data_IF_029566527767
#
_entry.id   IF_029566527767
#
_cell.length_a   1.000
_cell.length_b   1.000
_cell.length_c   1.000
_cell.angle_alpha   90.00
_cell.angle_beta   90.00
_cell.angle_gamma   90.00
#
_symmetry.space_group_name_H-M   'P 1'
#
loop_
_entity.id
_entity.type
_entity.pdbx_description
1 polymer ?
#
# COMPACT_ATOMS: atom_id res chain seq x y z
N UNK A 1 18.78 7.78 -11.04
CA UNK A 1 19.11 8.81 -9.98
C UNK A 1 18.37 7.65 -9.33
N UNK A 2 19.29 7.72 -7.92
CA UNK A 2 18.84 6.27 -7.02
C UNK A 2 18.00 7.17 -5.62
N UNK A 3 16.97 6.31 -5.44
CA UNK A 3 15.94 6.39 -4.75
C UNK A 3 16.27 6.76 -3.61
N UNK A 4 17.38 5.43 -2.75
CA UNK A 4 18.05 4.97 -1.94
C UNK A 4 18.69 6.05 -1.29
N UNK A 5 19.26 7.26 -1.46
CA UNK A 5 20.02 8.44 -1.32
C UNK A 5 19.29 9.48 -0.98
N UNK A 6 17.89 9.38 -1.90
CA UNK A 6 16.86 10.72 -1.54
C UNK A 6 16.49 10.43 0.12
N UNK A 7 15.93 9.26 0.59
CA UNK A 7 15.48 8.28 1.69
C UNK A 7 16.25 8.62 2.77
N UNK A 8 17.56 8.41 2.44
CA UNK A 8 18.74 8.23 3.38
C UNK A 8 18.78 9.21 4.02
N UNK A 9 18.70 11.12 3.00
CA UNK A 9 19.10 12.08 3.15
C UNK A 9 17.88 12.39 4.38
N UNK A 10 16.77 12.38 3.95
CA UNK A 10 15.54 12.74 4.69
C UNK A 10 15.18 12.34 6.31
N UNK A 11 15.80 11.19 6.36
CA UNK A 11 15.88 10.57 7.25
C UNK A 11 17.15 10.91 8.47
N UNK A 12 17.99 11.45 7.83
CA UNK A 12 19.51 12.02 8.79
C UNK A 12 19.31 13.16 8.98
N UNK A 13 18.17 13.97 8.04
CA UNK A 13 17.98 15.20 8.52
C UNK A 13 17.19 15.05 9.80
N UNK A 14 16.31 14.10 10.38
CA UNK A 14 14.87 14.28 10.99
C UNK A 14 15.93 13.54 12.52
N UNK A 15 16.76 13.01 12.76
CA UNK A 15 17.89 12.63 13.99
C UNK A 15 16.97 12.60 15.20
N UNK A 16 16.20 11.01 14.85
CA UNK A 16 15.86 10.44 15.70
C UNK A 16 14.47 8.98 15.23
N UNK A 17 14.96 8.08 14.35
CA UNK A 17 13.56 7.12 14.39
C UNK A 17 14.65 5.64 14.29
N UNK A 18 14.20 4.59 14.58
CA UNK A 18 14.55 3.61 14.28
C UNK A 18 13.84 3.02 13.32
N UNK A 19 14.50 3.31 11.89
CA UNK A 19 13.91 2.89 10.85
C UNK A 19 14.72 1.89 9.97
N UNK A 20 14.01 0.62 9.44
CA UNK A 20 14.79 0.31 8.45
C UNK A 20 14.06 0.46 7.01
N UNK A 21 14.94 0.21 5.85
CA UNK A 21 15.40 0.40 4.14
C UNK A 21 14.76 -1.23 3.72
N UNK A 22 13.86 -1.49 3.59
CA UNK A 22 13.38 -2.40 2.50
C UNK A 22 13.46 -2.20 1.20
N UNK A 23 13.89 -2.55 0.28
CA UNK A 23 13.86 -2.19 -1.06
C UNK A 23 13.18 -4.06 -1.51
N UNK A 24 11.94 -3.21 -2.14
CA UNK A 24 10.61 -4.34 -3.06
C UNK A 24 10.94 -4.28 -4.40
N UNK A 25 10.97 -5.19 -5.08
CA UNK A 25 11.38 -5.05 -6.75
C UNK A 25 10.07 -4.49 -6.97
N UNK A 26 10.01 -3.91 -8.13
CA UNK A 26 8.66 -3.71 -8.61
C UNK A 26 7.71 -4.55 -9.28
N UNK A 27 7.08 -4.45 -9.22
CA UNK A 27 5.83 -5.85 -9.47
C UNK A 27 5.60 -6.10 -11.31
N UNK A 28 5.88 -4.99 -11.85
CA UNK A 28 5.93 -4.61 -13.25
C UNK A 28 6.31 -3.63 -13.74
N UNK A 29 7.51 -4.21 -15.10
CA UNK A 29 7.41 -2.93 -15.87
C UNK A 29 6.50 -2.39 -16.78
N UNK A 30 6.68 -0.86 -17.40
CA UNK A 30 5.94 -0.08 -18.06
C UNK A 30 5.23 -0.58 -19.07
N UNK A 31 4.47 -1.36 -19.15
CA UNK A 31 3.59 -1.89 -20.95
C UNK A 31 3.50 -3.41 -20.61
N UNK A 32 3.82 -3.99 -19.73
CA UNK A 32 3.24 -5.56 -19.64
C UNK A 32 1.80 -5.97 -19.30
N UNK A 33 1.28 -6.46 -19.90
CA UNK A 33 -0.29 -7.33 -20.15
C UNK A 33 -0.43 -8.07 -18.74
N UNK A 34 -1.32 -7.84 -17.97
CA UNK A 34 -1.98 -8.20 -16.90
C UNK A 34 -1.70 -9.82 -16.48
N UNK A 35 -2.01 -10.64 -17.74
CA UNK A 35 -1.73 -11.73 -17.74
C UNK A 35 -0.19 -12.29 -17.39
N UNK A 36 0.60 -11.67 -18.00
CA UNK A 36 1.75 -11.91 -17.74
C UNK A 36 2.79 -11.36 -16.60
N UNK A 37 1.90 -10.15 -15.65
CA UNK A 37 2.29 -10.07 -14.73
C UNK A 37 2.13 -10.79 -13.30
N UNK A 38 1.83 -12.49 -13.78
CA UNK A 38 1.32 -13.29 -12.36
C UNK A 38 2.37 -13.79 -12.01
N UNK A 39 3.34 -14.54 -12.68
CA UNK A 39 4.60 -14.58 -12.21
C UNK A 39 5.92 -13.57 -11.54
N UNK A 40 5.51 -12.72 -11.84
CA UNK A 40 6.15 -11.51 -11.25
C UNK A 40 5.63 -11.17 -10.04
N UNK A 41 4.31 -11.08 -9.96
CA UNK A 41 3.89 -10.50 -8.43
C UNK A 41 3.72 -12.27 -7.52
N UNK A 42 3.74 -13.07 -8.24
CA UNK A 42 4.26 -14.33 -6.86
C UNK A 42 5.53 -14.23 -6.49
N UNK A 43 6.59 -14.58 -7.47
CA UNK A 43 7.98 -13.58 -6.76
C UNK A 43 7.98 -12.51 -6.05
N UNK A 44 7.50 -11.55 -6.12
CA UNK A 44 7.31 -10.31 -5.40
C UNK A 44 6.31 -10.44 -3.92
N UNK A 45 5.48 -11.30 -4.39
CA UNK A 45 4.56 -11.99 -2.77
C UNK A 45 5.26 -13.08 -2.12
N UNK A 46 6.48 -14.15 -2.29
CA UNK A 46 7.64 -14.32 -1.79
C UNK A 46 8.36 -13.29 -0.99
N UNK A 47 9.19 -12.39 -1.79
CA UNK A 47 9.61 -11.25 -0.73
C UNK A 47 8.49 -10.85 0.25
N UNK A 48 7.47 -10.46 0.00
CA UNK A 48 6.64 -9.40 0.89
C UNK A 48 6.19 -10.07 2.05
N UNK A 49 5.95 -11.62 1.56
CA UNK A 49 6.15 -12.59 2.74
C UNK A 49 7.08 -12.02 4.04
N UNK A 50 8.07 -12.56 3.83
CA UNK A 50 9.17 -12.42 4.08
C UNK A 50 9.69 -11.05 5.02
N UNK A 51 9.37 -10.27 3.97
CA UNK A 51 9.79 -8.78 4.54
C UNK A 51 8.32 -8.76 6.05
N UNK A 52 6.95 -8.45 5.50
CA UNK A 52 6.19 -8.61 6.83
C UNK A 52 6.15 -9.38 7.78
N UNK A 53 6.71 -10.91 7.56
CA UNK A 53 7.34 -11.37 8.51
C UNK A 53 8.19 -10.79 9.28
N UNK A 54 9.27 -10.45 9.28
CA UNK A 54 10.56 -10.14 9.71
C UNK A 54 9.95 -8.61 10.33
N UNK A 55 9.37 -7.49 9.52
CA UNK A 55 8.99 -6.51 9.95
C UNK A 55 7.70 -6.20 10.88
N UNK A 56 7.06 -7.50 10.80
CA UNK A 56 6.18 -7.23 12.09
C UNK A 56 5.14 -6.05 12.15
N UNK A 57 4.18 -5.38 11.11
CA UNK A 57 4.33 -4.22 10.88
C UNK A 57 2.45 -4.58 11.90
N UNK A 58 2.35 -3.17 13.04
CA UNK A 58 1.42 -3.38 13.65
C UNK A 58 0.00 -2.43 12.12
N UNK A 59 0.61 -1.93 11.88
CA UNK A 59 0.31 -1.02 10.46
C UNK A 59 1.02 -0.69 9.57
N UNK A 60 0.37 -1.25 7.83
CA UNK A 60 0.68 -1.24 6.90
C UNK A 60 0.12 -0.45 6.12
N UNK A 61 0.64 1.15 6.02
CA UNK A 61 0.45 2.36 5.42
C UNK A 61 0.63 1.74 3.65
N UNK A 62 0.26 1.77 2.57
CA UNK A 62 0.97 1.33 1.30
C UNK A 62 0.38 2.22 0.30
N UNK A 63 0.65 2.89 -0.40
CA UNK A 63 0.22 4.49 -1.63
C UNK A 63 0.96 3.47 -3.19
N UNK A 64 0.15 3.82 -3.76
CA UNK A 64 0.92 3.60 -5.54
C UNK A 64 0.48 2.79 -6.14
N UNK A 65 1.69 2.22 -7.16
CA UNK A 65 1.08 1.41 -8.53
C UNK A 65 1.62 -0.06 -8.18
N UNK A 66 0.67 -0.68 -8.64
CA UNK A 66 0.76 -2.63 -8.60
C UNK A 66 1.09 -3.53 -7.83
N UNK A 67 2.70 -2.99 -7.76
CA UNK A 67 3.35 -3.27 -6.56
C UNK A 67 3.24 -3.51 -4.82
N UNK A 68 2.29 -2.67 -4.67
CA UNK A 68 1.88 -2.73 -3.27
C UNK A 68 1.26 -3.93 -3.16
N UNK A 69 0.43 -4.00 -4.01
CA UNK A 69 -0.66 -5.31 -3.77
C UNK A 69 -0.06 -6.77 -3.47
N UNK A 70 0.88 -7.24 -3.78
CA UNK A 70 1.94 -8.45 -3.29
C UNK A 70 2.05 -8.28 -1.69
N UNK A 71 2.18 -7.08 -1.45
CA UNK A 71 2.46 -6.75 0.27
C UNK A 71 1.20 -6.67 1.10
N UNK A 72 0.24 -5.79 0.67
CA UNK A 72 -1.25 -6.26 0.84
C UNK A 72 -1.51 -7.57 1.06
N UNK A 73 -1.59 -8.47 0.29
CA UNK A 73 -1.29 -9.61 -0.02
C UNK A 73 -1.40 -10.31 1.11
N UNK A 74 0.07 -10.14 1.12
CA UNK A 74 1.03 -11.14 3.05
C UNK A 74 0.35 -10.58 3.74
N UNK A 75 0.20 -9.25 3.84
CA UNK A 75 -0.35 -9.17 5.03
C UNK A 75 -1.78 -9.29 5.29
N UNK A 76 -2.79 -9.38 4.73
CA UNK A 76 -3.82 -10.03 4.75
C UNK A 76 -3.99 -11.38 4.84
N UNK A 77 -2.87 -11.92 4.10
CA UNK A 77 -2.76 -13.37 4.76
C UNK A 77 -2.58 -13.62 5.91
N UNK A 78 -1.42 -13.05 6.50
CA UNK A 78 -1.23 -12.76 7.69
C UNK A 78 -2.59 -12.97 8.93
N UNK A 79 -2.97 -11.66 8.53
CA UNK A 79 -4.19 -11.59 9.39
C UNK A 79 -5.59 -12.51 9.12
N UNK A 80 -5.67 -12.82 8.31
CA UNK A 80 -6.86 -13.94 8.35
C UNK A 80 -6.31 -15.55 8.67
N UNK A 81 -4.89 -15.62 9.00
CA UNK A 81 -4.53 -17.05 9.51
C UNK A 81 -4.68 -16.57 11.19
N UNK A 82 -4.85 -15.50 11.46
CA UNK A 82 -4.86 -15.25 12.81
C UNK A 82 -3.63 -14.83 14.11
N UNK A 83 -2.58 -14.82 12.88
CA UNK A 83 -1.25 -14.77 13.47
C UNK A 83 -0.96 -13.33 13.88
N UNK A 84 -1.09 -12.15 13.01
CA UNK A 84 -0.68 -10.76 13.54
C UNK A 84 -2.06 -9.88 13.02
N UNK A 85 -2.95 -9.20 13.81
CA UNK A 85 -3.62 -8.15 13.69
C UNK A 85 -2.80 -6.97 13.02
N UNK A 86 -3.23 -6.62 11.71
CA UNK A 86 -2.12 -5.93 11.00
C UNK A 86 -3.52 -4.70 10.49
N UNK A 87 -3.21 -3.71 11.02
CA UNK A 87 -3.99 -3.03 10.16
C UNK A 87 -3.83 -2.26 9.06
N UNK A 88 -4.38 -2.01 7.57
CA UNK A 88 -4.18 -2.31 6.56
C UNK A 88 -4.56 -0.86 5.23
N UNK A 89 -3.91 0.56 5.56
CA UNK A 89 -4.49 1.43 4.66
C UNK A 89 -3.84 1.76 3.72
N UNK A 90 -4.69 1.85 2.80
CA UNK A 90 -4.50 2.65 1.52
C UNK A 90 -4.47 3.63 1.00
N UNK A 91 -3.36 4.69 0.95
CA UNK A 91 -3.62 6.18 0.32
C UNK A 91 -3.93 6.07 -1.35
N UNK A 92 -5.15 6.56 -1.75
CA UNK A 92 -5.38 6.99 -3.11
C UNK A 92 -4.33 8.32 -3.65
N UNK A 93 -3.68 7.74 -4.66
CA UNK A 93 -3.37 9.49 -5.45
C UNK A 93 -3.64 10.24 -5.76
N UNK A 94 -3.54 11.55 -5.28
CA UNK A 94 -3.73 13.24 -5.32
C UNK A 94 -4.53 13.08 -6.57
N UNK A 95 -3.37 12.70 -7.90
CA UNK A 95 -4.22 12.96 -9.08
C UNK A 95 -5.07 12.11 -9.88
N UNK A 96 -5.85 11.01 -8.99
CA UNK A 96 -6.92 10.60 -9.40
C UNK A 96 -8.39 11.40 -8.92
N UNK A 97 -8.95 11.90 -9.65
CA UNK A 97 -9.87 12.64 -9.02
C UNK A 97 -11.54 12.21 -9.17
N UNK A 98 -11.62 11.45 -10.42
CA UNK A 98 -12.69 10.73 -11.02
C UNK A 98 -12.95 9.15 -10.77
N UNK A 99 -12.15 8.49 -10.64
CA UNK A 99 -12.13 7.12 -10.77
C UNK A 99 -10.48 6.56 -9.54
N UNK A 100 -11.04 5.29 -8.70
CA UNK A 100 -9.83 4.80 -7.91
C UNK A 100 -8.62 4.02 -8.86
N UNK A 101 -7.20 4.25 -8.35
CA UNK A 101 -6.29 3.00 -9.43
C UNK A 101 -7.31 2.16 -9.50
N UNK A 102 -6.24 1.45 -10.30
CA UNK A 102 -6.57 -0.08 -10.66
C UNK A 102 -6.34 -0.74 -9.37
N UNK A 103 -5.06 -0.43 -8.55
CA UNK A 103 -4.57 -1.13 -7.11
C UNK A 103 -5.97 -1.20 -6.02
N UNK A 104 -6.35 0.80 -5.77
CA UNK A 104 -7.41 0.63 -4.95
C UNK A 104 -8.49 0.10 -5.17
N UNK A 105 -9.35 0.10 -6.74
CA UNK A 105 -10.14 -0.61 -6.90
C UNK A 105 -10.41 -2.01 -6.24
N UNK A 106 -8.75 -2.85 -6.42
CA UNK A 106 -8.94 -4.18 -6.60
C UNK A 106 -9.07 -4.19 -5.08
N UNK A 107 -8.13 -3.72 -4.16
CA UNK A 107 -8.36 -3.77 -2.80
C UNK A 107 -9.84 -3.39 -2.35
N UNK A 108 -10.51 -2.61 -2.92
CA UNK A 108 -11.97 -1.93 -2.66
C UNK A 108 -12.86 -3.36 -2.84
N UNK A 109 -12.96 -3.56 -4.07
CA UNK A 109 -13.58 -4.75 -4.59
C UNK A 109 -13.50 -6.50 -3.64
N UNK A 110 -11.93 -6.56 -3.20
CA UNK A 110 -11.58 -7.81 -2.86
C UNK A 110 -11.89 -7.55 -1.19
N UNK A 111 -11.93 -6.20 -0.62
CA UNK A 111 -12.11 -6.16 1.42
C UNK A 111 -10.54 -6.51 1.92
N UNK A 112 -9.50 -6.21 0.95
CA UNK A 112 -8.42 -5.77 1.90
C UNK A 112 -7.60 -5.41 2.05
N UNK A 113 -8.02 -4.19 1.84
CA UNK A 113 -7.62 -3.40 2.75
C UNK A 113 -9.19 -2.25 3.83
N UNK A 114 -8.18 -1.87 4.92
CA UNK A 114 -9.23 -1.69 6.17
C UNK A 114 -9.91 -0.71 5.88
N UNK A 115 -9.06 0.53 5.56
CA UNK A 115 -9.43 1.51 4.94
C UNK A 115 -8.70 1.96 3.60
N UNK A 116 -9.71 3.04 3.12
CA UNK A 116 -8.89 3.30 1.60
C UNK A 116 -9.31 5.16 1.71
N UNK A 117 -8.01 5.38 1.83
CA UNK A 117 -8.12 7.25 1.79
C UNK A 117 -8.49 7.62 0.60
N UNK A 118 -8.68 9.04 0.30
CA UNK A 118 -9.21 9.38 -0.85
C UNK A 118 -9.03 11.22 -0.56
N UNK A 119 -8.30 11.66 -1.60
CA UNK A 119 -8.71 13.10 -1.10
C UNK A 119 -9.94 14.00 -1.90
N UNK A 120 -10.35 13.63 -2.68
CA UNK A 120 -11.61 14.02 -3.67
C UNK A 120 -12.68 13.21 -2.98
N UNK A 121 -14.16 14.34 -2.87
CA UNK A 121 -15.34 14.40 -2.71
C UNK A 121 -15.93 13.45 -3.33
N UNK A 122 -15.97 13.64 -4.68
CA UNK A 122 -16.52 13.01 -5.74
C UNK A 122 -15.99 11.38 -5.50
N UNK A 123 -14.84 10.78 -4.79
CA UNK A 123 -14.41 9.74 -5.09
C UNK A 123 -15.27 9.01 -3.72
N UNK A 124 -15.60 10.06 -2.52
CA UNK A 124 -16.01 9.43 -1.41
C UNK A 124 -17.50 8.49 -1.90
N UNK A 125 -17.97 9.83 -2.47
CA UNK A 125 -19.38 9.76 -2.66
C UNK A 125 -19.98 8.17 -4.17
N UNK A 126 -18.75 8.35 -4.81
CA UNK A 126 -19.04 6.83 -5.72
C UNK A 126 -18.31 5.70 -5.31
N UNK A 127 -17.38 5.94 -4.06
CA UNK A 127 -17.26 4.69 -3.26
C UNK A 127 -17.01 4.86 -1.71
N UNK A 128 -18.58 4.59 -0.84
CA UNK A 128 -18.88 5.11 0.25
C UNK A 128 -17.83 4.93 1.28
N UNK A 129 -17.82 3.58 1.02
CA UNK A 129 -16.23 2.64 2.13
C UNK A 129 -14.88 3.79 1.94
N UNK A 130 -14.62 4.04 1.21
CA UNK A 130 -13.47 5.07 1.46
C UNK A 130 -13.38 6.06 2.75
N UNK A 131 -12.48 6.94 3.30
CA UNK A 131 -12.03 7.71 3.79
C UNK A 131 -12.09 8.73 3.58
N UNK A 132 -12.86 9.82 3.46
CA UNK A 132 -12.30 11.84 3.11
C UNK A 132 -11.32 12.35 3.99
N UNK A 133 -9.89 12.63 3.02
CA UNK A 133 -8.76 12.96 3.81
C UNK A 133 -9.31 14.28 4.92
N UNK A 134 -10.34 14.73 4.44
CA UNK A 134 -10.89 15.82 5.22
C UNK A 134 -11.50 15.07 6.67
N UNK A 135 -12.24 14.22 6.54
CA UNK A 135 -12.71 13.46 7.74
C UNK A 135 -12.17 13.01 9.15
N UNK A 136 -10.97 12.67 8.60
CA UNK A 136 -9.82 11.93 9.71
C UNK A 136 -9.30 13.29 10.38
N UNK A 137 -9.55 14.44 10.30
CA UNK A 137 -9.07 15.41 10.83
C UNK A 137 -9.95 15.57 12.23
N UNK A 138 -11.00 14.89 12.64
CA UNK A 138 -12.19 15.30 13.60
C UNK A 138 -12.05 14.46 14.87
N UNK A 139 -10.79 13.81 15.44
CA UNK A 139 -10.51 13.49 16.66
C UNK A 139 -9.75 14.65 17.22
N UNK A 140 -10.59 15.45 18.10
CA UNK A 140 -10.31 16.20 19.33
C UNK A 140 -10.39 15.27 20.25
#
# INVERSE_FOLDING_TARGET
MNTDFQVTEFEDRRNKADYEICVIPRSREVGQSFVTAVPTTLYSFIFAIATVWKAKPDLLLVNGPGSCIPVVFAAALFDMIRLRDTIIIYEESICRVESLSLSASILYFLGLADDIIVQWKQLKEKYPRTTLISDLKSCD
#
